data_IF_172310087275
#
_entry.id   IF_172310087275
#
_cell.length_a   1.000
_cell.length_b   1.000
_cell.length_c   1.000
_cell.angle_alpha   90.00
_cell.angle_beta   90.00
_cell.angle_gamma   90.00
#
_symmetry.space_group_name_H-M   'P 1'
#
loop_
_entity.id
_entity.type
_entity.pdbx_description
1 polymer ?
#
# COMPACT_ATOMS: atom_id res chain seq x y z
N UNK A 1 -36.45 2.96 -64.65
CA UNK A 1 -37.77 3.08 -64.23
C UNK A 1 -38.20 1.58 -63.96
N UNK A 2 -38.94 1.79 -62.55
CA UNK A 2 -39.78 0.55 -61.99
C UNK A 2 -40.74 -0.06 -62.72
N UNK A 3 -40.57 -1.21 -63.56
CA UNK A 3 -42.08 -1.44 -64.00
C UNK A 3 -42.44 -3.31 -62.99
N UNK A 4 -41.68 -3.04 -61.81
CA UNK A 4 -42.64 -4.40 -61.18
C UNK A 4 -43.69 -4.27 -61.38
N UNK A 5 -44.17 -3.43 -61.04
CA UNK A 5 -45.82 -3.17 -60.70
C UNK A 5 -46.43 -3.55 -61.94
N UNK A 6 -46.27 -2.69 -62.85
CA UNK A 6 -46.63 -3.41 -64.65
C UNK A 6 -46.53 -5.09 -64.52
N UNK A 7 -45.92 -5.77 -64.21
CA UNK A 7 -45.66 -7.16 -64.43
C UNK A 7 -46.21 -7.76 -63.21
N UNK A 8 -47.21 -7.72 -62.53
CA UNK A 8 -47.55 -8.03 -60.91
C UNK A 8 -48.86 -9.15 -61.79
N UNK A 9 -49.30 -8.48 -62.54
CA UNK A 9 -50.32 -9.10 -63.31
C UNK A 9 -49.86 -10.80 -63.78
N UNK A 10 -51.14 -11.86 -63.65
CA UNK A 10 -50.79 -13.60 -63.28
C UNK A 10 -50.04 -13.81 -64.61
N UNK A 11 -50.42 -13.35 -66.03
CA UNK A 11 -49.57 -13.65 -67.65
C UNK A 11 -48.18 -12.87 -67.14
N UNK A 12 -48.53 -11.53 -66.92
CA UNK A 12 -47.02 -10.52 -67.37
C UNK A 12 -46.30 -11.35 -65.93
N UNK A 13 -46.38 -12.07 -65.10
CA UNK A 13 -45.66 -12.39 -64.34
C UNK A 13 -44.80 -13.57 -64.95
N UNK A 14 -45.55 -14.21 -65.61
CA UNK A 14 -44.50 -15.47 -66.12
C UNK A 14 -43.31 -14.83 -67.27
N UNK A 15 -44.43 -13.82 -67.86
CA UNK A 15 -43.11 -13.17 -69.18
C UNK A 15 -41.77 -12.70 -68.42
N UNK A 16 -42.01 -11.85 -67.16
CA UNK A 16 -40.98 -11.53 -65.99
C UNK A 16 -40.10 -12.40 -65.83
N UNK A 17 -40.71 -13.32 -65.00
CA UNK A 17 -39.50 -14.37 -65.08
C UNK A 17 -38.75 -14.86 -65.99
N UNK A 18 -39.42 -14.97 -67.08
CA UNK A 18 -38.68 -15.35 -67.92
C UNK A 18 -37.24 -14.24 -69.06
N UNK A 19 -37.78 -12.64 -68.58
CA UNK A 19 -36.77 -11.81 -68.53
C UNK A 19 -36.03 -12.15 -67.22
N UNK A 20 -35.92 -12.26 -66.28
CA UNK A 20 -35.34 -12.24 -65.08
C UNK A 20 -34.23 -13.35 -65.52
N UNK A 21 -35.12 -14.60 -66.00
CA UNK A 21 -33.32 -15.54 -66.21
C UNK A 21 -32.84 -15.23 -67.46
N UNK A 22 -33.06 -14.85 -68.43
CA UNK A 22 -32.25 -14.13 -70.03
C UNK A 22 -31.72 -12.96 -69.65
N UNK A 23 -31.89 -11.90 -69.48
CA UNK A 23 -31.72 -10.19 -69.03
C UNK A 23 -30.85 -9.67 -67.97
N UNK A 24 -30.82 -10.99 -66.57
CA UNK A 24 -30.90 -9.89 -65.33
C UNK A 24 -29.15 -10.27 -65.34
N UNK A 25 -28.78 -8.95 -65.74
CA UNK A 25 -27.57 -8.31 -65.37
C UNK A 25 -26.79 -7.64 -63.68
N UNK A 26 -27.60 -8.29 -62.91
CA UNK A 26 -27.28 -7.35 -61.52
C UNK A 26 -28.91 -7.39 -60.97
N UNK A 27 -28.92 -7.56 -59.73
CA UNK A 27 -29.75 -6.89 -58.40
C UNK A 27 -29.42 -5.61 -57.71
N UNK A 28 -30.29 -4.51 -57.41
CA UNK A 28 -30.49 -3.27 -56.49
C UNK A 28 -30.47 -4.31 -55.19
N UNK A 29 -29.74 -4.18 -54.50
CA UNK A 29 -29.92 -4.39 -53.12
C UNK A 29 -29.98 -3.68 -52.60
N UNK A 30 -31.02 -4.46 -51.88
CA UNK A 30 -31.57 -2.98 -50.91
C UNK A 30 -31.32 -3.59 -49.33
N UNK A 31 -31.03 -2.70 -48.59
CA UNK A 31 -30.47 -3.18 -47.34
C UNK A 31 -31.25 -4.36 -46.50
N UNK A 32 -30.78 -5.58 -46.54
CA UNK A 32 -31.49 -6.54 -45.49
C UNK A 32 -31.80 -5.57 -44.39
N UNK A 33 -33.65 -5.83 -44.02
CA UNK A 33 -34.09 -5.82 -42.56
C UNK A 33 -32.80 -6.29 -41.31
N UNK A 34 -31.75 -7.20 -41.24
CA UNK A 34 -31.32 -8.06 -41.02
C UNK A 34 -30.05 -7.10 -40.82
N UNK A 35 -29.20 -6.36 -42.06
CA UNK A 35 -28.52 -5.51 -42.07
C UNK A 35 -29.01 -4.09 -41.42
N UNK A 36 -30.21 -3.67 -41.54
CA UNK A 36 -30.59 -2.55 -40.70
C UNK A 36 -30.20 -2.26 -39.27
N UNK A 37 -31.46 -3.64 -38.61
CA UNK A 37 -31.47 -4.42 -37.66
C UNK A 37 -29.62 -4.25 -36.80
N UNK A 38 -28.92 -4.98 -37.48
CA UNK A 38 -27.24 -5.00 -36.80
C UNK A 38 -27.02 -3.71 -36.85
N UNK A 39 -27.18 -2.96 -37.66
CA UNK A 39 -26.82 -0.91 -37.56
C UNK A 39 -27.12 -0.33 -36.76
N UNK A 40 -28.59 -1.03 -36.01
CA UNK A 40 -29.34 0.08 -35.17
C UNK A 40 -28.56 -0.54 -33.64
N UNK A 41 -28.84 -1.96 -33.47
CA UNK A 41 -27.91 -2.45 -32.25
C UNK A 41 -26.54 -2.02 -31.99
N UNK A 42 -25.70 -1.98 -33.64
CA UNK A 42 -24.47 -1.68 -33.52
C UNK A 42 -24.15 0.07 -32.50
N UNK A 43 -25.31 0.86 -33.37
CA UNK A 43 -25.17 2.32 -33.30
C UNK A 43 -25.66 2.54 -31.52
N UNK A 44 -26.70 1.43 -31.03
CA UNK A 44 -26.92 1.37 -29.65
C UNK A 44 -26.22 1.29 -28.83
N UNK A 45 -25.37 0.12 -29.11
CA UNK A 45 -23.99 -0.19 -28.35
C UNK A 45 -22.98 1.21 -28.40
N UNK A 46 -22.73 1.60 -29.75
CA UNK A 46 -21.49 2.36 -29.61
C UNK A 46 -22.30 3.54 -28.72
N UNK A 47 -23.29 4.23 -28.85
CA UNK A 47 -23.79 5.34 -28.05
C UNK A 47 -23.61 4.98 -26.57
N UNK A 48 -23.94 3.44 -25.91
CA UNK A 48 -23.61 3.35 -24.49
C UNK A 48 -22.24 2.90 -24.04
N UNK A 49 -21.46 2.69 -25.01
CA UNK A 49 -20.06 2.32 -24.64
C UNK A 49 -19.66 3.77 -24.37
N UNK A 50 -19.61 4.69 -25.52
CA UNK A 50 -19.16 6.16 -25.84
C UNK A 50 -20.01 7.75 -24.83
N UNK A 51 -20.84 6.72 -24.27
CA UNK A 51 -21.54 7.76 -23.17
C UNK A 51 -20.85 7.11 -21.99
N UNK A 52 -20.51 6.00 -21.47
CA UNK A 52 -19.93 5.52 -20.29
C UNK A 52 -18.49 5.96 -20.63
N UNK A 53 -17.41 6.31 -21.27
CA UNK A 53 -15.98 6.69 -21.49
C UNK A 53 -16.29 8.33 -21.39
N UNK A 54 -17.58 8.87 -22.09
CA UNK A 54 -17.53 10.61 -21.77
C UNK A 54 -17.91 10.78 -20.36
N UNK A 55 -18.59 9.97 -19.96
CA UNK A 55 -18.78 10.10 -18.55
C UNK A 55 -17.79 9.69 -17.45
N UNK A 56 -17.55 8.76 -17.52
CA UNK A 56 -15.81 8.29 -17.00
C UNK A 56 -14.75 9.58 -17.07
N UNK A 57 -14.50 10.05 -18.37
CA UNK A 57 -13.55 11.00 -18.50
C UNK A 57 -14.27 12.23 -18.01
N UNK A 58 -15.24 12.65 -17.83
CA UNK A 58 -15.76 13.90 -17.35
C UNK A 58 -15.70 13.62 -15.48
N UNK A 59 -16.05 12.59 -15.21
CA UNK A 59 -15.47 12.19 -13.77
C UNK A 59 -14.34 12.43 -13.70
N UNK A 60 -13.29 11.93 -14.36
CA UNK A 60 -11.82 12.19 -13.96
C UNK A 60 -11.44 13.67 -14.08
N UNK A 61 -11.80 14.73 -14.77
CA UNK A 61 -11.51 16.09 -14.80
C UNK A 61 -12.54 16.93 -13.58
N UNK A 62 -13.17 16.18 -12.98
CA UNK A 62 -13.92 16.86 -11.82
C UNK A 62 -12.86 16.66 -10.75
N UNK A 63 -12.28 15.04 -10.71
CA UNK A 63 -11.30 14.48 -9.50
C UNK A 63 -10.17 15.54 -9.88
N UNK A 64 -9.40 15.56 -11.20
CA UNK A 64 -8.41 16.43 -10.99
C UNK A 64 -8.20 17.73 -10.89
N UNK A 65 -9.45 18.46 -10.96
CA UNK A 65 -9.69 19.90 -11.25
C UNK A 65 -9.61 20.18 -9.84
N UNK A 66 -10.86 19.50 -9.01
CA UNK A 66 -11.94 19.41 -7.89
C UNK A 66 -11.42 18.53 -6.26
N UNK A 67 -11.26 17.45 -6.59
CA UNK A 67 -11.30 16.46 -5.70
C UNK A 67 -9.78 16.12 -4.73
N UNK A 68 -8.79 16.04 -6.17
CA UNK A 68 -7.46 15.39 -6.18
C UNK A 68 -6.55 16.39 -5.10
N UNK A 69 -6.77 17.56 -4.84
CA UNK A 69 -6.21 18.26 -3.74
C UNK A 69 -6.74 17.96 -2.25
N UNK A 70 -8.37 17.55 -2.16
CA UNK A 70 -8.40 17.31 -0.58
C UNK A 70 -7.52 16.02 -0.35
N UNK A 71 -7.25 14.75 -1.10
CA UNK A 71 -6.52 13.91 -0.74
C UNK A 71 -4.85 14.15 -0.61
N UNK A 72 -4.13 15.05 -1.18
CA UNK A 72 -2.92 15.25 -0.75
C UNK A 72 -2.48 15.86 0.33
N UNK A 73 -1.40 15.29 0.77
CA UNK A 73 -0.82 15.84 1.96
C UNK A 73 -0.20 17.47 1.77
N UNK A 74 -0.98 17.83 2.86
CA UNK A 74 -0.76 19.18 3.17
C UNK A 74 0.75 20.15 3.45
N UNK A 75 1.62 19.08 3.42
CA UNK A 75 3.23 19.44 3.41
C UNK A 75 3.75 18.49 2.99
N UNK A 76 4.55 18.60 2.18
CA UNK A 76 5.48 17.79 1.75
C UNK A 76 6.62 18.70 1.04
N UNK A 77 8.15 18.33 1.07
CA UNK A 77 9.06 18.83 0.96
C UNK A 77 9.20 18.84 -0.67
N UNK A 78 8.43 18.69 -1.48
CA UNK A 78 7.48 18.97 -2.77
C UNK A 78 6.45 19.46 -2.61
N UNK A 79 6.02 20.38 -2.11
CA UNK A 79 5.03 21.04 -1.70
C UNK A 79 5.01 22.16 -2.07
N UNK A 80 4.69 22.84 -3.35
CA UNK A 80 4.83 24.23 -3.97
C UNK A 80 4.46 24.54 -5.20
N UNK A 81 5.13 23.83 -5.99
CA UNK A 81 5.26 24.06 -7.83
C UNK A 81 4.28 22.38 -8.33
N UNK A 82 3.64 22.40 -8.70
CA UNK A 82 3.31 20.77 -8.92
C UNK A 82 4.25 20.92 -10.50
N UNK A 83 4.42 21.95 -11.64
CA UNK A 83 5.32 21.59 -12.52
C UNK A 83 6.43 20.99 -12.37
N UNK A 84 7.31 21.88 -10.99
CA UNK A 84 8.54 21.23 -10.45
C UNK A 84 8.97 19.96 -10.57
N UNK A 85 7.96 19.66 -9.22
CA UNK A 85 7.39 17.86 -8.87
C UNK A 85 7.53 17.44 -10.17
N UNK A 86 6.51 17.65 -11.02
CA UNK A 86 6.59 16.76 -12.30
C UNK A 86 7.95 16.77 -12.98
N UNK A 87 8.58 17.84 -13.28
CA UNK A 87 9.80 18.05 -13.93
C UNK A 87 10.98 16.90 -12.99
N UNK A 88 11.09 17.18 -11.69
CA UNK A 88 11.97 16.28 -11.03
C UNK A 88 11.26 14.92 -11.02
N UNK A 89 10.28 14.57 -11.20
CA UNK A 89 9.76 13.58 -11.61
C UNK A 89 10.52 12.84 -12.83
N UNK A 90 10.09 13.42 -14.22
CA UNK A 90 10.57 12.98 -15.26
C UNK A 90 11.92 13.26 -15.26
N UNK A 91 12.91 13.77 -14.68
CA UNK A 91 14.42 13.66 -14.77
C UNK A 91 15.01 13.08 -13.75
N UNK A 92 14.23 12.64 -12.78
CA UNK A 92 14.51 11.31 -12.31
C UNK A 92 14.13 9.60 -13.01
N UNK A 93 12.84 10.07 -13.59
CA UNK A 93 12.50 8.68 -14.50
C UNK A 93 13.99 8.70 -15.34
N UNK A 94 14.63 9.81 -16.10
CA UNK A 94 15.65 9.27 -16.81
C UNK A 94 16.90 8.86 -16.74
N UNK A 95 17.11 8.33 -15.38
CA UNK A 95 18.07 7.35 -15.11
C UNK A 95 17.89 6.77 -13.70
N UNK A 96 17.91 5.45 -13.92
CA UNK A 96 17.87 4.71 -12.91
C UNK A 96 18.83 4.07 -12.09
N UNK A 97 19.87 5.28 -12.08
CA UNK A 97 21.21 5.18 -10.92
C UNK A 97 21.07 5.97 -9.91
N UNK A 98 20.27 6.81 -10.39
CA UNK A 98 20.12 8.53 -9.94
C UNK A 98 19.67 8.31 -7.81
N UNK A 99 20.24 8.81 -7.21
CA UNK A 99 19.29 8.64 -5.65
C UNK A 99 18.43 9.86 -5.77
N UNK A 100 17.69 9.51 -4.81
CA UNK A 100 16.79 10.48 -4.59
C UNK A 100 16.52 11.97 -4.66
N UNK A 101 15.83 12.94 -5.47
CA UNK A 101 16.13 14.31 -4.74
C UNK A 101 16.32 14.68 -3.51
N UNK A 102 16.96 15.93 -3.49
CA UNK A 102 17.04 16.54 -2.30
C UNK A 102 15.74 16.67 -1.63
N UNK A 103 15.25 15.77 -0.52
CA UNK A 103 14.68 16.20 0.59
C UNK A 103 14.91 17.61 0.86
N UNK A 104 14.22 18.60 0.79
CA UNK A 104 14.80 19.86 1.75
C UNK A 104 14.05 19.85 2.99
N UNK A 105 15.33 20.40 3.76
CA UNK A 105 14.90 19.77 5.61
C UNK A 105 13.66 20.91 6.32
N UNK A 106 12.83 22.02 5.04
CA UNK A 106 11.88 22.31 5.81
C UNK A 106 10.98 21.63 6.57
N UNK A 107 10.56 20.36 6.41
CA UNK A 107 9.78 19.70 7.47
C UNK A 107 10.18 19.60 8.70
N UNK A 108 11.63 19.21 9.22
CA UNK A 108 11.58 19.80 10.20
C UNK A 108 12.35 21.06 11.08
N UNK A 109 12.65 22.19 10.77
CA UNK A 109 12.30 23.27 10.57
C UNK A 109 11.54 24.27 10.59
N UNK A 110 10.13 24.24 10.00
CA UNK A 110 8.86 24.35 10.26
C UNK A 110 7.58 24.84 11.24
N UNK A 111 8.34 23.75 12.58
CA UNK A 111 7.73 23.97 13.70
C UNK A 111 7.02 25.41 13.98
N UNK A 112 7.46 26.71 13.84
CA UNK A 112 7.99 28.01 14.08
C UNK A 112 7.62 29.32 12.78
N UNK A 113 6.28 28.62 12.90
CA UNK A 113 5.44 29.73 12.20
C UNK A 113 3.73 28.97 11.69
N UNK A 114 3.43 28.86 12.75
CA UNK A 114 1.68 28.92 12.62
C UNK A 114 1.14 30.44 12.51
N UNK A 115 0.63 30.79 11.23
CA UNK A 115 -0.28 31.57 11.42
C UNK A 115 -1.21 31.82 12.13
N UNK A 116 -0.76 32.74 13.51
CA UNK A 116 -1.77 33.55 14.44
C UNK A 116 -2.55 34.72 13.18
N UNK A 117 -3.47 34.59 12.34
CA UNK A 117 -3.69 35.58 12.37
C UNK A 117 -4.79 35.62 13.50
N UNK A 118 -4.08 36.90 14.69
CA UNK A 118 -4.63 36.98 15.77
C UNK A 118 -6.42 37.49 15.51
N UNK A 119 -7.30 36.88 15.65
CA UNK A 119 -8.65 37.35 16.02
C UNK A 119 -8.33 38.59 16.94
N UNK A 120 -8.85 39.81 16.50
CA UNK A 120 -8.41 41.10 17.34
C UNK A 120 -9.70 41.30 18.56
N UNK A 121 -10.43 39.98 18.20
CA UNK A 121 -11.50 40.19 19.54
C UNK A 121 -11.11 39.25 20.23
N UNK A 122 -11.88 39.13 21.76
CA UNK A 122 -11.97 38.05 22.84
C UNK A 122 -13.32 37.15 22.46
N UNK A 123 -13.10 35.97 22.06
CA UNK A 123 -14.19 35.02 21.69
C UNK A 123 -14.82 34.12 23.18
N UNK A 124 -14.53 34.75 23.96
CA UNK A 124 -15.01 33.93 25.25
C UNK A 124 -15.36 34.61 26.96
N UNK A 125 -16.59 34.37 26.73
CA UNK A 125 -17.68 35.13 27.84
C UNK A 125 -17.18 34.25 29.08
N UNK A 126 -17.26 34.61 30.58
CA UNK A 126 -17.03 34.14 32.12
C UNK A 126 -18.30 33.30 31.90
N UNK A 127 -19.16 33.14 31.18
CA UNK A 127 -20.65 32.52 30.91
C UNK A 127 -20.60 31.54 30.42
N UNK A 128 -19.84 31.26 29.33
CA UNK A 128 -19.57 30.20 28.29
C UNK A 128 -19.90 28.49 29.35
N UNK A 129 -20.90 27.84 29.27
CA UNK A 129 -20.74 26.48 29.80
C UNK A 129 -19.93 25.61 29.32
N UNK A 130 -19.62 24.72 29.72
CA UNK A 130 -18.36 23.62 29.35
C UNK A 130 -19.26 23.07 28.05
N UNK A 131 -20.20 22.57 28.24
CA UNK A 131 -21.47 22.05 26.55
C UNK A 131 -21.11 23.00 25.21
N UNK A 132 -21.09 24.43 25.17
CA UNK A 132 -21.24 25.05 24.11
C UNK A 132 -19.46 24.92 23.95
N UNK A 133 -18.18 24.44 24.55
CA UNK A 133 -17.23 24.49 23.81
C UNK A 133 -16.78 23.45 23.04
N UNK A 134 -17.72 22.34 23.80
CA UNK A 134 -17.84 20.84 22.81
C UNK A 134 -19.03 21.26 21.46
N UNK A 135 -19.29 21.90 21.43
CA UNK A 135 -20.44 22.39 20.17
C UNK A 135 -19.50 23.06 19.35
N UNK A 136 -18.54 23.81 19.80
CA UNK A 136 -17.34 24.60 18.61
C UNK A 136 -16.30 23.73 18.27
N UNK A 137 -16.10 23.01 19.03
CA UNK A 137 -14.80 22.14 18.83
C UNK A 137 -15.72 20.83 17.95
N UNK A 138 -16.94 20.43 17.65
CA UNK A 138 -17.93 20.09 16.54
C UNK A 138 -18.06 20.92 15.31
N UNK A 139 -17.45 22.16 15.51
CA UNK A 139 -17.30 22.61 14.25
C UNK A 139 -15.78 23.17 13.89
N UNK A 140 -14.91 22.22 14.13
CA UNK A 140 -13.61 21.49 13.76
C UNK A 140 -14.13 20.79 12.82
N UNK A 141 -13.43 20.50 11.67
CA UNK A 141 -12.98 19.44 10.56
C UNK A 141 -12.88 18.12 11.67
N UNK A 142 -13.05 16.28 11.66
CA UNK A 142 -13.30 15.79 12.51
C UNK A 142 -11.37 15.14 12.50
N UNK A 143 -11.04 15.69 14.11
CA UNK A 143 -9.64 14.77 13.83
C UNK A 143 -9.38 13.79 13.17
N UNK A 144 -8.27 13.13 12.40
CA UNK A 144 -7.99 12.08 11.48
C UNK A 144 -7.68 11.43 12.74
N UNK A 145 -7.81 10.22 12.70
CA UNK A 145 -7.69 8.88 13.25
C UNK A 145 -7.46 8.02 13.10
N UNK A 146 -5.99 7.76 13.53
CA UNK A 146 -4.93 6.74 13.03
C UNK A 146 -5.13 5.51 14.44
N UNK A 147 -4.96 4.18 14.46
CA UNK A 147 -4.75 3.07 15.56
C UNK A 147 -4.27 3.60 16.17
N UNK A 148 -3.25 3.94 16.15
CA UNK A 148 -2.20 5.09 16.93
C UNK A 148 -2.57 5.79 17.90
N UNK A 149 -3.62 7.17 17.42
CA UNK A 149 -4.04 8.16 17.67
C UNK A 149 -5.19 7.72 18.88
N UNK A 150 -5.94 6.39 18.25
CA UNK A 150 -7.37 6.16 18.91
C UNK A 150 -6.60 5.22 20.30
N UNK A 151 -6.07 4.56 19.99
CA UNK A 151 -5.13 3.85 21.25
C UNK A 151 -4.79 4.83 22.32
N UNK A 152 -4.01 5.81 21.96
CA UNK A 152 -3.63 7.35 22.91
C UNK A 152 -4.99 7.52 23.48
N UNK A 153 -6.15 8.22 22.34
CA UNK A 153 -6.80 8.89 23.23
C UNK A 153 -7.94 7.63 23.79
N UNK A 154 -7.92 6.70 23.60
CA UNK A 154 -8.73 5.66 24.66
C UNK A 154 -8.51 5.62 26.05
N UNK A 155 -6.49 5.79 26.26
CA UNK A 155 -5.88 6.03 27.12
C UNK A 155 -6.45 6.61 28.52
N UNK A 156 -6.40 8.46 27.92
CA UNK A 156 -6.83 9.65 28.32
C UNK A 156 -8.28 9.99 28.85
N UNK A 157 -9.09 9.16 28.59
CA UNK A 157 -10.73 9.16 29.25
C UNK A 157 -10.63 8.36 30.12
N UNK A 158 -11.08 8.32 31.38
CA UNK A 158 -11.16 7.84 32.59
C UNK A 158 -12.88 7.17 31.76
N UNK A 159 -13.31 5.98 32.22
CA UNK A 159 -14.75 5.44 32.38
C UNK A 159 -15.54 5.38 31.03
N UNK A 160 -14.72 4.99 29.41
CA UNK A 160 -15.44 4.80 28.61
C UNK A 160 -15.14 3.34 28.76
N UNK A 161 -15.93 2.61 29.83
CA UNK A 161 -16.97 1.04 28.91
C UNK A 161 -17.77 1.49 28.64
N UNK A 162 -18.61 0.41 27.75
CA UNK A 162 -19.94 0.23 27.94
C UNK A 162 -20.89 0.82 27.31
N UNK A 163 -20.90 0.78 25.64
CA UNK A 163 -22.06 0.29 25.17
C UNK A 163 -21.92 -0.48 23.63
N UNK A 164 -21.46 -1.91 23.33
CA UNK A 164 -21.14 -2.18 21.72
C UNK A 164 -20.24 -3.27 22.18
N UNK A 165 -20.68 -4.60 22.60
CA UNK A 165 -19.83 -5.78 22.37
C UNK A 165 -20.14 -6.55 21.10
N UNK A 166 -18.55 -6.52 20.90
CA UNK A 166 -17.46 -6.89 20.30
C UNK A 166 -16.54 -7.53 20.90
N UNK A 167 -16.70 -8.63 21.27
CA UNK A 167 -15.41 -9.68 21.25
C UNK A 167 -14.03 -9.30 21.45
N UNK A 168 -13.57 -8.60 22.32
CA UNK A 168 -11.66 -8.39 22.86
C UNK A 168 -11.41 -8.80 24.03
N UNK A 169 -10.40 -10.10 23.64
CA UNK A 169 -10.15 -10.81 24.43
C UNK A 169 -9.02 -10.36 25.23
N UNK A 170 -8.54 -8.62 26.24
CA UNK A 170 -8.23 -8.19 26.70
C UNK A 170 -8.21 -8.49 28.54
N UNK A 171 -8.93 -9.77 28.81
CA UNK A 171 -9.39 -9.80 29.84
C UNK A 171 -9.17 -11.20 30.44
N UNK A 172 -8.11 -12.06 30.27
CA UNK A 172 -7.56 -13.62 30.99
C UNK A 172 -6.52 -13.32 30.80
N UNK A 173 -5.83 -12.53 32.25
CA UNK A 173 -4.48 -13.31 32.53
C UNK A 173 -4.13 -12.33 34.49
N UNK A 174 -5.21 -12.64 35.22
CA UNK A 174 -5.33 -11.98 36.41
C UNK A 174 -6.73 -12.34 37.21
N UNK A 175 -7.10 -13.06 38.30
CA UNK A 175 -5.99 -13.38 39.39
C UNK A 175 -6.63 -14.85 39.73
N UNK A 176 -5.38 -15.76 40.25
CA UNK A 176 -5.07 -16.56 41.00
C UNK A 176 -5.63 -15.76 42.70
N UNK A 177 -6.19 -15.66 43.62
CA UNK A 177 -6.51 -15.18 45.11
C UNK A 177 -4.73 -14.82 45.61
N UNK A 178 -4.73 -13.88 46.16
CA UNK A 178 -4.73 -13.79 47.71
C UNK A 178 -4.23 -12.68 48.21
N UNK A 179 -5.12 -11.67 48.87
CA UNK A 179 -4.62 -11.02 50.06
C UNK A 179 -3.94 -9.67 49.57
N UNK A 180 -4.40 -7.97 50.11
CA UNK A 180 -3.75 -7.44 51.36
C UNK A 180 -3.20 -6.35 51.38
N UNK A 181 -2.87 -5.31 50.91
CA UNK A 181 -3.56 -4.09 51.75
C UNK A 181 -2.57 -2.58 50.58
N UNK A 182 -3.37 -1.78 51.14
CA UNK A 182 -3.29 -0.20 50.77
C UNK A 182 -2.73 0.34 51.96
N UNK A 183 -1.63 1.34 51.86
CA UNK A 183 -2.32 2.58 52.45
C UNK A 183 -1.12 4.01 51.36
N UNK A 184 -1.83 4.66 51.08
CA UNK A 184 -1.75 6.20 51.37
C UNK A 184 -0.76 7.03 51.56
N UNK A 185 -0.12 7.79 50.50
CA UNK A 185 -0.39 9.20 50.30
C UNK A 185 0.86 9.73 49.41
N UNK A 186 0.28 11.06 48.64
CA UNK A 186 0.71 12.27 48.72
C UNK A 186 1.71 12.20 46.98
N UNK A 187 1.11 12.72 45.86
CA UNK A 187 1.79 13.54 45.19
C UNK A 187 2.97 13.77 44.95
N UNK A 188 3.44 13.62 43.24
CA UNK A 188 4.08 14.37 42.23
C UNK A 188 3.99 14.04 40.97
N UNK A 189 3.42 15.24 40.65
CA UNK A 189 3.48 15.66 39.01
C UNK A 189 5.05 14.56 38.53
N UNK A 190 4.76 13.88 37.27
CA UNK A 190 5.85 13.66 36.47
C UNK A 190 5.36 13.48 34.98
N UNK A 191 5.71 14.11 34.00
CA UNK A 191 5.99 13.84 32.46
C UNK A 191 5.44 12.74 32.37
N UNK A 192 4.90 11.95 31.43
CA UNK A 192 4.95 10.39 31.00
C UNK A 192 5.41 10.25 29.91
N UNK A 193 6.70 10.33 30.32
CA UNK A 193 7.81 9.21 29.54
C UNK A 193 6.81 7.49 29.71
N UNK A 194 6.95 7.03 28.48
CA UNK A 194 6.16 5.65 28.63
C UNK A 194 7.26 4.49 29.30
N UNK A 195 6.96 4.83 30.54
CA UNK A 195 7.55 3.29 31.61
C UNK A 195 6.63 2.55 31.68
N UNK A 196 6.53 1.31 30.85
CA UNK A 196 5.78 0.50 30.90
C UNK A 196 6.19 -0.47 31.87
N UNK A 197 5.77 -0.17 33.17
CA UNK A 197 5.77 -0.55 34.79
C UNK A 197 5.15 -2.03 34.54
N UNK A 198 5.95 -2.83 34.30
CA UNK A 198 6.15 -4.46 34.04
C UNK A 198 7.10 -4.95 33.72
N UNK A 199 7.90 -5.78 34.12
CA UNK A 199 9.31 -6.38 33.32
C UNK A 199 8.65 -6.80 31.97
N UNK A 200 8.28 -6.19 30.83
CA UNK A 200 8.28 -7.12 29.62
C UNK A 200 10.14 -7.58 29.47
N UNK A 201 9.96 -8.87 28.72
CA UNK A 201 11.28 -9.81 28.99
C UNK A 201 12.54 -8.98 28.42
N UNK A 202 13.29 -8.65 29.63
CA UNK A 202 14.45 -7.96 29.25
C UNK A 202 14.87 -8.24 27.83
N UNK A 203 15.21 -8.04 27.17
CA UNK A 203 16.04 -8.50 25.63
C UNK A 203 14.73 -9.58 24.61
N UNK A 204 13.46 -9.11 24.86
CA UNK A 204 13.17 -9.64 23.43
C UNK A 204 12.75 -8.26 22.53
N UNK A 205 12.71 -7.17 22.62
CA UNK A 205 12.99 -6.04 22.06
C UNK A 205 13.98 -5.72 21.60
N UNK A 206 14.79 -5.59 20.44
CA UNK A 206 16.08 -5.01 19.76
C UNK A 206 16.44 -3.94 20.46
N UNK A 207 17.87 -3.66 21.02
CA UNK A 207 18.16 -2.28 21.75
C UNK A 207 18.29 -1.31 20.09
N UNK A 208 18.55 -1.51 19.13
CA UNK A 208 17.99 -0.81 17.88
C UNK A 208 17.06 -0.22 17.36
N UNK A 209 15.87 -0.39 18.02
CA UNK A 209 14.74 -0.03 17.63
C UNK A 209 14.35 1.14 17.45
N UNK A 210 14.00 1.73 16.50
CA UNK A 210 13.35 3.53 16.14
C UNK A 210 12.85 3.65 16.58
N UNK A 211 13.21 4.73 18.01
CA UNK A 211 12.12 5.27 18.85
C UNK A 211 10.48 5.96 17.64
N UNK A 212 9.71 5.99 18.89
CA UNK A 212 8.46 6.33 18.68
C UNK A 212 8.38 7.80 18.37
N UNK A 213 8.14 9.10 17.29
CA UNK A 213 7.81 9.99 17.81
C UNK A 213 6.36 10.14 18.60
N UNK A 214 6.12 11.28 19.70
CA UNK A 214 4.66 11.87 19.96
C UNK A 214 3.29 11.27 19.29
N UNK A 215 2.48 10.91 19.57
CA UNK A 215 1.47 11.14 18.87
C UNK A 215 0.70 12.23 18.51
N UNK A 216 1.09 13.08 18.84
CA UNK A 216 0.72 15.26 18.98
C UNK A 216 1.54 15.20 17.22
N UNK A 217 2.26 14.80 16.71
CA UNK A 217 3.63 15.15 15.77
C UNK A 217 3.08 14.65 14.53
N UNK A 218 2.44 15.57 13.97
CA UNK A 218 2.13 15.51 12.70
C UNK A 218 2.32 16.52 11.36
N UNK A 219 3.64 15.73 11.11
CA UNK A 219 5.06 16.71 10.02
C UNK A 219 4.24 17.01 8.82
N UNK A 220 3.07 16.14 8.78
CA UNK A 220 2.84 16.36 7.21
C UNK A 220 1.10 17.01 7.47
N UNK A 221 0.68 17.58 8.66
CA UNK A 221 -1.06 18.09 8.84
C UNK A 221 -1.91 16.93 8.61
N UNK A 222 -1.84 15.52 8.99
CA UNK A 222 -2.46 14.35 9.69
C UNK A 222 -1.40 13.80 10.58
N UNK A 223 -2.09 12.59 11.42
CA UNK A 223 -1.23 11.65 12.36
C UNK A 223 -0.71 10.70 11.21
N UNK A 224 0.37 10.01 12.39
CA UNK A 224 0.98 9.05 11.49
C UNK A 224 0.58 8.05 11.60
N UNK A 225 0.46 6.86 10.18
CA UNK A 225 -0.48 6.01 10.25
C UNK A 225 1.30 4.97 10.40
N UNK A 226 1.24 3.48 10.66
CA UNK A 226 2.16 2.42 10.54
C UNK A 226 1.73 1.60 9.08
N UNK A 227 3.09 1.71 8.23
CA UNK A 227 2.62 0.67 6.52
C UNK A 227 3.76 -0.08 6.88
N UNK A 228 3.07 -1.02 5.74
CA UNK A 228 4.33 -2.31 5.75
C UNK A 228 4.53 -2.34 4.08
N UNK A 229 5.44 -2.23 3.61
CA UNK A 229 6.34 -1.50 2.41
C UNK A 229 6.61 -3.29 1.97
N UNK A 230 5.55 -3.83 1.01
CA UNK A 230 5.64 -5.05 0.69
C UNK A 230 6.17 -5.09 -0.76
N UNK A 231 7.54 -6.08 -0.99
CA UNK A 231 8.26 -6.08 -1.80
C UNK A 231 8.30 -7.36 -2.14
N UNK A 232 7.48 -8.03 -3.46
CA UNK A 232 7.91 -9.06 -3.99
C UNK A 232 8.72 -9.24 -4.63
N UNK A 233 9.14 -10.55 -4.79
CA UNK A 233 10.45 -11.11 -5.44
C UNK A 233 10.45 -12.37 -6.10
N UNK A 234 10.90 -12.61 -7.06
CA UNK A 234 11.42 -13.77 -7.75
C UNK A 234 12.55 -13.84 -8.28
N UNK A 235 12.72 -13.22 -9.08
CA UNK A 235 14.43 -13.64 -9.80
C UNK A 235 15.15 -12.10 -10.39
N UNK A 236 15.08 -11.05 -9.19
CA UNK A 236 15.62 -9.62 -9.43
C UNK A 236 16.78 -9.87 -8.82
N UNK A 237 17.57 -9.64 -10.10
CA UNK A 237 19.14 -9.41 -9.32
C UNK A 237 19.60 -8.12 -7.75
N UNK A 238 20.94 -8.19 -7.99
CA UNK A 238 21.38 -7.20 -6.87
C UNK A 238 20.64 -6.04 -6.97
N UNK A 239 21.12 -5.42 -7.87
CA UNK A 239 20.80 -4.06 -8.09
C UNK A 239 19.64 -3.61 -8.47
N UNK A 240 18.44 -4.54 -9.18
CA UNK A 240 16.87 -3.99 -8.99
C UNK A 240 16.76 -4.25 -7.97
N UNK A 241 16.72 -5.11 -6.81
CA UNK A 241 16.41 -5.06 -5.11
C UNK A 241 16.93 -4.27 -4.79
N UNK A 242 18.37 -3.28 -5.00
CA UNK A 242 18.93 -2.54 -4.13
C UNK A 242 18.20 -1.54 -4.46
N UNK A 243 18.04 -1.16 -5.17
CA UNK A 243 17.48 0.28 -6.46
C UNK A 243 15.77 -0.03 -6.00
N UNK A 244 15.07 -0.74 -5.54
CA UNK A 244 13.85 -0.75 -4.68
C UNK A 244 13.76 -0.41 -3.56
N UNK A 245 14.28 -0.98 -2.79
CA UNK A 245 14.60 -1.34 -1.44
C UNK A 245 15.37 0.84 -0.69
N UNK A 246 16.30 0.89 -1.51
CA UNK A 246 16.67 2.40 -1.18
C UNK A 246 15.84 3.55 -1.46
N UNK A 247 14.85 3.24 -2.11
CA UNK A 247 13.87 4.09 -2.97
C UNK A 247 12.93 4.01 -1.93
N UNK A 248 12.41 3.19 -1.40
CA UNK A 248 11.62 2.69 -0.08
C UNK A 248 12.08 3.35 1.15
N UNK A 249 12.99 3.04 1.28
CA UNK A 249 14.05 3.66 3.17
C UNK A 249 14.12 5.06 2.49
N UNK A 250 14.37 5.75 1.82
CA UNK A 250 14.71 7.40 1.42
C UNK A 250 13.47 7.45 1.38
N UNK A 251 12.10 7.10 1.18
CA UNK A 251 10.88 8.11 1.59
C UNK A 251 10.96 8.72 2.54
N UNK A 252 10.12 10.13 2.05
CA UNK A 252 9.57 10.99 3.55
C UNK A 252 9.18 10.70 4.79
N UNK A 253 8.84 10.10 4.19
CA UNK A 253 7.83 9.07 5.39
C UNK A 253 8.82 8.84 6.94
N UNK A 254 8.45 8.88 7.75
CA UNK A 254 9.29 9.16 8.85
C UNK A 254 9.83 7.26 9.12
N UNK A 255 10.80 6.35 9.41
CA UNK A 255 11.59 5.30 9.17
C UNK A 255 10.31 4.64 10.89
N UNK A 256 10.51 5.57 11.52
CA UNK A 256 9.61 4.92 12.82
C UNK A 256 8.71 4.34 12.33
N UNK A 257 7.33 4.48 11.67
CA UNK A 257 6.25 4.37 10.97
C UNK A 257 6.36 3.00 9.69
N UNK A 258 7.46 2.80 9.16
CA UNK A 258 8.01 1.53 7.93
C UNK A 258 8.77 0.62 8.44
N UNK A 259 7.68 -0.26 8.04
CA UNK A 259 8.21 -1.56 7.95
C UNK A 259 8.42 -2.21 6.17
N UNK A 260 9.36 -2.58 5.97
CA UNK A 260 10.36 -2.76 4.68
C UNK A 260 9.74 -4.59 5.32
N UNK A 261 8.96 -5.52 4.05
CA UNK A 261 8.45 -6.65 4.19
C UNK A 261 9.01 -7.03 2.77
N UNK A 262 9.93 -7.77 2.33
CA UNK A 262 10.50 -8.60 1.48
C UNK A 262 10.35 -10.11 1.29
N UNK A 263 9.12 -10.44 0.41
CA UNK A 263 8.63 -11.83 0.18
C UNK A 263 8.89 -12.43 -0.73
N UNK A 264 10.60 -13.01 -0.76
CA UNK A 264 11.17 -14.14 -1.92
C UNK A 264 9.93 -15.64 -2.28
N UNK A 265 9.72 -15.71 -3.80
CA UNK A 265 8.99 -16.63 -4.03
C UNK A 265 9.53 -17.34 -4.57
N UNK A 266 10.37 -18.56 -3.96
CA UNK A 266 11.27 -19.62 -4.16
C UNK A 266 12.66 -19.31 -3.89
N UNK A 267 13.18 -20.47 -3.60
CA UNK A 267 14.46 -20.72 -4.16
C UNK A 267 15.37 -20.08 -5.42
N UNK A 268 15.22 -19.08 -6.47
CA UNK A 268 15.54 -18.71 -7.40
C UNK A 268 16.64 -18.47 -7.90
N UNK A 269 17.59 -18.46 -8.96
CA UNK A 269 18.51 -17.79 -9.35
C UNK A 269 17.81 -16.93 -10.67
N UNK A 270 18.33 -15.91 -10.96
CA UNK A 270 18.13 -14.79 -11.84
C UNK A 270 18.85 -15.34 -13.16
N UNK A 271 18.20 -15.16 -14.22
CA UNK A 271 19.16 -15.45 -15.47
C UNK A 271 20.45 -14.65 -15.22
N UNK A 272 21.55 -15.31 -15.54
CA UNK A 272 23.06 -14.56 -15.57
C UNK A 272 23.68 -14.02 -13.69
N UNK A 273 22.95 -14.10 -13.05
CA UNK A 273 23.05 -14.09 -11.62
C UNK A 273 24.10 -14.43 -11.19
N UNK A 274 24.88 -14.60 -9.94
CA UNK A 274 25.31 -15.78 -9.14
C UNK A 274 24.83 -16.41 -8.26
N UNK A 275 23.73 -15.22 -7.32
CA UNK A 275 23.19 -15.80 -6.12
C UNK A 275 22.49 -15.98 -6.61
N UNK A 276 20.93 -16.59 -5.31
CA UNK A 276 19.52 -16.94 -5.86
C UNK A 276 19.06 -15.46 -4.92
N UNK A 277 17.76 -14.95 -5.59
CA UNK A 277 16.96 -14.20 -4.81
C UNK A 277 17.17 -13.81 -3.77
N UNK A 278 16.84 -15.10 -2.56
CA UNK A 278 16.58 -15.05 -1.32
C UNK A 278 17.99 -14.47 -0.58
N UNK A 279 19.18 -15.15 -1.54
CA UNK A 279 20.77 -14.42 -0.66
C UNK A 279 20.89 -13.27 -1.24
N UNK A 280 20.22 -12.35 -2.13
CA UNK A 280 20.84 -11.57 -2.57
C UNK A 280 19.70 -10.18 -1.16
N UNK A 281 18.52 -10.42 -0.98
CA UNK A 281 17.65 -10.09 0.29
C UNK A 281 18.27 -10.44 1.34
N UNK A 282 18.85 -11.44 1.55
CA UNK A 282 19.47 -11.70 3.03
C UNK A 282 21.01 -10.59 3.22
N UNK A 283 21.80 -10.38 2.31
CA UNK A 283 22.41 -9.75 1.81
C UNK A 283 22.57 -7.98 2.43
N UNK A 284 21.15 -7.92 1.89
CA UNK A 284 20.56 -6.26 1.96
C UNK A 284 20.13 -6.18 3.78
N UNK A 285 20.17 -7.18 4.55
CA UNK A 285 19.89 -7.48 6.02
C UNK A 285 20.94 -6.83 6.52
N UNK A 286 20.75 -6.54 8.08
CA UNK A 286 21.78 -6.34 9.45
C UNK A 286 20.99 -6.71 10.35
N UNK A 287 22.07 -6.81 11.93
CA UNK A 287 21.35 -6.76 13.03
C UNK A 287 20.27 -7.79 12.19
N UNK A 288 20.62 -9.17 12.28
CA UNK A 288 19.44 -10.32 12.90
C UNK A 288 19.11 -10.86 14.29
N UNK A 289 17.90 -10.53 14.08
CA UNK A 289 17.16 -11.43 15.63
C UNK A 289 18.05 -12.71 15.85
N UNK A 290 17.84 -13.31 14.97
CA UNK A 290 18.12 -14.92 14.83
C UNK A 290 19.12 -14.66 13.34
N UNK A 291 20.42 -15.59 13.90
CA UNK A 291 21.43 -15.51 12.82
C UNK A 291 20.19 -16.48 11.97
N UNK A 292 21.04 -16.00 10.21
CA UNK A 292 20.48 -16.83 9.02
C UNK A 292 20.87 -18.10 9.07
N UNK A 293 21.35 -18.75 9.60
CA UNK A 293 21.98 -20.31 9.73
C UNK A 293 21.12 -21.12 10.93
N UNK A 294 20.52 -20.05 11.37
CA UNK A 294 19.41 -21.24 12.60
C UNK A 294 17.65 -20.62 12.76
N UNK A 295 17.99 -20.04 11.26
CA UNK A 295 16.28 -20.06 10.97
C UNK A 295 15.79 -21.10 10.36
N UNK A 296 14.43 -21.60 11.15
CA UNK A 296 14.01 -22.37 10.59
C UNK A 296 13.09 -22.23 9.72
N UNK A 297 12.73 -23.30 8.99
CA UNK A 297 11.36 -23.36 8.03
C UNK A 297 9.74 -24.01 8.79
N UNK A 298 9.09 -22.89 8.53
CA UNK A 298 7.68 -23.13 9.12
C UNK A 298 6.83 -23.59 7.96
N UNK A 299 5.48 -24.36 8.16
CA UNK A 299 4.64 -24.80 6.79
C UNK A 299 3.41 -23.67 7.16
N UNK A 300 3.48 -23.54 5.68
CA UNK A 300 1.90 -22.85 5.50
C UNK A 300 1.03 -23.63 4.31
N UNK A 301 -0.41 -23.14 4.53
CA UNK A 301 -1.13 -23.52 3.20
C UNK A 301 -1.32 -22.34 2.10
N UNK A 302 -0.19 -22.92 1.25
CA UNK A 302 -0.27 -22.20 -0.06
C UNK A 302 -1.20 -22.05 -1.16
N UNK A 303 -1.82 -21.21 -2.52
CA UNK A 303 -2.70 -21.01 -3.34
C UNK A 303 -2.21 -21.89 -4.17
N UNK A 304 -2.37 -23.01 -4.27
CA UNK A 304 -2.26 -24.00 -4.94
C UNK A 304 -2.75 -25.79 -5.00
N UNK A 305 -2.85 -26.27 -5.84
CA UNK A 305 -3.62 -27.92 -5.78
C UNK A 305 -2.57 -28.95 -5.45
N UNK A 306 -3.20 -29.45 -5.19
CA UNK A 306 -2.39 -31.32 -4.83
C UNK A 306 -1.62 -30.77 -3.49
N UNK A 307 -0.55 -31.99 -4.35
CA UNK A 307 0.67 -32.05 -3.23
C UNK A 307 1.26 -30.19 -2.89
N UNK A 308 1.22 -29.51 -3.51
CA UNK A 308 1.98 -28.06 -4.37
C UNK A 308 1.21 -27.14 -2.67
N UNK A 309 0.01 -27.80 -2.33
CA UNK A 309 -0.89 -27.07 -1.27
C UNK A 309 -0.10 -26.88 -0.12
N UNK A 310 0.83 -27.76 0.03
CA UNK A 310 1.70 -28.00 1.17
C UNK A 310 3.07 -27.03 0.83
N UNK A 311 3.50 -26.27 1.40
CA UNK A 311 4.30 -25.47 1.36
C UNK A 311 5.21 -24.90 2.54
N UNK A 312 6.73 -24.62 2.74
CA UNK A 312 7.24 -24.06 3.70
C UNK A 312 7.79 -22.50 3.70
N UNK A 313 8.22 -21.75 4.73
CA UNK A 313 8.31 -20.54 4.38
C UNK A 313 9.68 -20.24 5.54
N UNK A 314 10.99 -19.41 5.25
CA UNK A 314 11.81 -18.88 6.44
C UNK A 314 11.44 -17.80 6.84
N UNK A 315 11.63 -17.06 7.92
CA UNK A 315 11.37 -15.54 8.32
C UNK A 315 12.27 -15.03 8.84
N UNK A 316 13.83 -14.31 8.53
CA UNK A 316 14.35 -13.65 9.10
C UNK A 316 13.52 -12.14 9.61
N UNK A 317 14.52 -11.88 10.07
CA UNK A 317 14.07 -10.33 10.76
C UNK A 317 15.31 -9.38 11.10
N UNK A 318 15.75 -8.06 11.33
CA UNK A 318 16.45 -7.12 11.34
C UNK A 318 16.67 -6.24 10.50
N UNK A 319 17.55 -5.36 10.35
CA UNK A 319 17.51 -3.72 9.68
C UNK A 319 17.71 -3.65 8.27
N UNK A 320 17.50 -2.97 7.68
CA UNK A 320 17.74 -2.86 6.42
C UNK A 320 19.37 -2.13 6.26
N UNK A 321 20.34 -3.20 5.58
CA UNK A 321 21.55 -2.11 4.91
C UNK A 321 21.65 -1.78 4.21
N UNK A 322 22.44 -0.27 3.58
CA UNK A 322 22.72 0.15 2.85
C UNK A 322 23.82 -0.61 1.83
N UNK A 323 24.66 -0.80 2.94
CA UNK A 323 25.90 -1.23 1.77
C UNK A 323 27.29 0.00 2.52
N UNK A 324 28.46 -0.47 2.19
CA UNK A 324 29.11 -0.07 2.10
C UNK A 324 29.57 0.82 0.58
N UNK A 325 28.93 0.03 -0.40
CA UNK A 325 29.16 1.34 -1.67
C UNK A 325 27.73 2.33 -2.27
N UNK A 326 27.11 2.11 -0.91
CA UNK A 326 25.93 3.04 -1.45
C UNK A 326 25.76 4.09 -1.83
N UNK A 327 24.93 4.55 -2.87
CA UNK A 327 24.95 5.85 -3.79
C UNK A 327 24.38 6.75 -2.97
N UNK A 328 23.44 6.46 -1.48
CA UNK A 328 23.20 7.11 -0.55
C UNK A 328 24.16 7.78 0.43
N UNK A 329 24.23 8.92 0.81
CA UNK A 329 25.26 9.32 1.84
C UNK A 329 24.57 9.28 3.15
N UNK A 330 25.73 8.86 3.28
CA UNK A 330 25.92 8.08 5.11
C UNK A 330 24.34 8.80 6.22
N UNK A 331 24.49 10.27 5.71
CA UNK A 331 23.53 11.62 6.70
C UNK A 331 22.10 10.57 6.56
N UNK A 332 22.27 10.18 5.02
CA UNK A 332 20.87 9.92 4.98
C UNK A 332 20.26 8.55 5.21
N UNK A 333 21.50 7.80 5.96
CA UNK A 333 21.16 6.28 5.93
C UNK A 333 20.26 6.03 7.44
N UNK A 334 19.08 6.08 7.38
CA UNK A 334 18.65 6.05 8.43
C UNK A 334 18.12 4.50 8.61
N UNK A 335 17.89 4.25 9.89
CA UNK A 335 17.84 2.94 10.52
C UNK A 335 16.33 2.29 9.60
N UNK A 336 16.12 1.67 8.84
CA UNK A 336 14.30 0.75 8.47
C UNK A 336 14.51 -0.84 9.02
N UNK A 337 13.88 -0.85 9.78
CA UNK A 337 12.97 -2.26 10.05
C UNK A 337 12.76 -3.39 8.41
N UNK A 338 13.25 -4.51 8.68
CA UNK A 338 12.83 -5.30 7.49
C UNK A 338 12.60 -6.73 8.41
N UNK A 339 11.60 -7.20 7.38
CA UNK A 339 11.38 -8.70 7.63
C UNK A 339 11.32 -9.45 5.91
N UNK A 340 12.35 -10.32 5.99
CA UNK A 340 12.16 -11.23 4.50
C UNK A 340 12.04 -12.38 5.31
N UNK A 341 10.37 -12.92 4.04
CA UNK A 341 10.44 -14.15 4.16
C UNK A 341 10.66 -15.05 2.74
N UNK A 342 11.37 -15.95 3.19
CA UNK A 342 12.07 -16.64 1.70
C UNK A 342 10.96 -18.19 2.01
N UNK A 343 9.79 -18.03 0.49
CA UNK A 343 9.13 -19.49 0.33
C UNK A 343 10.84 -20.66 -0.50
N UNK A 344 10.58 -21.88 0.68
CA UNK A 344 11.57 -22.59 0.60
C UNK A 344 11.10 -24.19 -0.64
N UNK A 345 10.01 -24.30 -0.21
CA UNK A 345 9.27 -25.35 -0.54
C UNK A 345 9.20 -26.83 0.66
N UNK A 346 8.93 -27.76 0.48
CA UNK A 346 8.81 -28.83 1.33
C UNK A 346 10.41 -29.21 1.51
N UNK A 347 10.99 -30.24 2.18
CA UNK A 347 11.98 -31.17 1.71
C UNK A 347 12.08 -32.38 0.55
N UNK A 348 10.74 -32.30 0.10
CA UNK A 348 10.65 -33.19 -1.17
C UNK A 348 10.90 -32.59 -2.59
N UNK A 349 11.03 -31.30 -2.16
CA UNK A 349 10.91 -29.93 -3.22
C UNK A 349 11.98 -29.20 -3.54
N UNK A 350 13.05 -29.61 -2.55
CA UNK A 350 13.89 -29.23 -2.49
C UNK A 350 15.66 -29.64 -4.21
N UNK A 351 15.39 -30.74 -4.79
CA UNK A 351 15.77 -31.13 -5.87
C UNK A 351 15.12 -30.22 -6.95
N UNK A 352 14.10 -29.89 -6.70
CA UNK A 352 13.03 -29.64 -8.04
C UNK A 352 13.83 -28.16 -8.93
N UNK A 353 13.56 -27.39 -9.64
CA UNK A 353 14.15 -26.69 -10.38
C UNK A 353 13.69 -25.23 -9.75
N UNK A 354 12.65 -25.44 -9.16
CA UNK A 354 11.83 -24.00 -8.25
C UNK A 354 11.50 -24.16 -7.39
N UNK A 355 12.01 -24.71 -5.93
CA UNK A 355 12.02 -24.93 -4.84
C UNK A 355 10.72 -23.73 -3.91
N UNK A 356 9.48 -24.38 -3.84
CA UNK A 356 8.65 -23.17 -3.14
C UNK A 356 7.90 -21.84 -3.42
N UNK A 357 8.13 -22.21 -5.25
CA UNK A 357 7.46 -21.09 -6.12
C UNK A 357 6.15 -21.41 -6.16
N UNK A 358 5.19 -20.10 -5.67
CA UNK A 358 4.03 -20.67 -5.92
C UNK A 358 3.38 -18.81 -6.61
N UNK A 359 3.91 -18.49 -7.52
CA UNK A 359 3.51 -16.88 -7.72
C UNK A 359 3.28 -15.65 -6.88
N UNK A 360 3.47 -14.45 -7.17
CA UNK A 360 2.94 -13.40 -6.52
C UNK A 360 1.99 -13.18 -5.82
N UNK A 361 0.62 -14.00 -6.05
CA UNK A 361 -0.14 -13.66 -5.76
C UNK A 361 -0.17 -15.05 -4.24
N UNK A 362 0.18 -15.79 -4.02
CA UNK A 362 0.65 -17.01 -3.04
C UNK A 362 1.53 -15.37 -2.11
N UNK A 363 2.58 -14.66 -2.55
CA UNK A 363 3.16 -13.98 -1.74
C UNK A 363 2.16 -13.07 -1.11
N UNK A 364 1.28 -12.76 -1.85
CA UNK A 364 0.56 -11.11 -1.08
C UNK A 364 -0.61 -12.29 -0.21
N UNK A 365 -0.73 -13.51 -0.28
CA UNK A 365 -1.78 -13.89 0.32
C UNK A 365 -0.84 -14.18 1.82
N UNK A 366 0.01 -14.65 1.74
CA UNK A 366 0.94 -15.04 3.41
C UNK A 366 0.91 -13.30 4.06
N UNK A 367 0.97 -11.97 3.83
CA UNK A 367 0.91 -11.07 4.35
C UNK A 367 -0.80 -11.05 4.78
N UNK A 368 -1.31 -10.92 3.72
CA UNK A 368 -3.18 -10.89 3.75
C UNK A 368 -3.57 -11.78 4.87
N UNK A 369 -3.24 -13.14 4.95
CA UNK A 369 -4.01 -13.89 5.55
C UNK A 369 -3.69 -14.03 7.47
N UNK A 370 -1.93 -13.51 6.95
CA UNK A 370 -1.49 -12.58 8.51
C UNK A 370 -1.85 -11.59 9.33
N UNK A 371 -2.60 -10.68 8.54
CA UNK A 371 -3.44 -9.62 8.70
C UNK A 371 -4.55 -9.45 9.01
N UNK A 372 -5.12 -10.62 8.60
CA UNK A 372 -6.48 -11.10 9.17
C UNK A 372 -6.43 -11.70 10.54
N UNK A 373 -5.78 -12.65 10.74
CA UNK A 373 -5.95 -13.10 11.83
C UNK A 373 -5.04 -12.37 13.17
N UNK A 374 -4.13 -11.52 12.87
CA UNK A 374 -3.74 -10.48 14.13
C UNK A 374 -4.57 -9.52 14.17
N UNK A 375 -6.04 -9.06 13.11
CA UNK A 375 -6.77 -7.87 13.35
C UNK A 375 -7.92 -8.44 13.77
N UNK A 376 -8.41 -10.02 13.74
CA UNK A 376 -9.50 -10.66 14.41
C UNK A 376 -9.18 -11.40 15.41
N UNK A 377 -7.89 -11.71 16.52
CA UNK A 377 -7.53 -12.38 17.17
C UNK A 377 -7.77 -14.04 17.28
N UNK A 378 -7.36 -14.55 15.63
CA UNK A 378 -7.60 -15.87 15.55
C UNK A 378 -6.51 -16.28 15.38
N UNK A 379 -6.70 -17.85 15.23
CA UNK A 379 -5.50 -18.34 15.62
C UNK A 379 -4.43 -18.82 14.83
N UNK A 380 -3.10 -18.41 14.98
CA UNK A 380 -2.11 -18.45 14.65
C UNK A 380 -1.44 -19.42 14.18
N UNK A 381 -0.82 -19.58 12.74
CA UNK A 381 0.16 -21.06 12.61
C UNK A 381 1.54 -20.46 13.44
N UNK A 382 2.24 -21.91 13.36
CA UNK A 382 3.66 -21.50 13.36
C UNK A 382 4.47 -20.27 12.74
N UNK A 383 4.10 -20.41 11.52
CA UNK A 383 4.93 -19.25 10.24
C UNK A 383 4.08 -18.11 10.53
N UNK A 384 2.96 -17.96 10.90
CA UNK A 384 2.74 -16.42 11.28
C UNK A 384 2.56 -15.89 13.47
N UNK A 385 3.41 -16.95 13.69
CA UNK A 385 3.94 -16.56 14.97
C UNK A 385 4.87 -15.97 15.27
N UNK A 386 5.58 -16.65 14.12
CA UNK A 386 7.26 -16.44 14.16
C UNK A 386 7.24 -15.21 13.24
N UNK A 387 6.26 -14.79 12.46
CA UNK A 387 6.38 -13.16 11.60
C UNK A 387 5.74 -12.49 13.02
N UNK A 388 4.94 -12.63 13.80
CA UNK A 388 4.62 -11.51 14.59
C UNK A 388 5.51 -11.19 15.31
N UNK A 389 5.94 -12.02 16.00
CA UNK A 389 7.21 -12.16 17.09
C UNK A 389 8.32 -11.10 15.94
N UNK A 390 9.05 -11.40 14.86
CA UNK A 390 10.04 -10.66 13.63
C UNK A 390 9.67 -9.27 14.40
N UNK A 391 8.28 -8.83 13.80
CA UNK A 391 7.75 -7.55 13.69
C UNK A 391 8.16 -6.89 14.96
N UNK A 392 7.08 -7.70 15.97
CA UNK A 392 7.14 -7.12 17.32
C UNK A 392 8.94 -6.85 18.09
N UNK A 393 9.71 -8.15 17.66
CA UNK A 393 10.91 -7.53 18.28
C UNK A 393 11.87 -6.66 17.62
N UNK A 394 11.71 -6.09 16.33
CA UNK A 394 12.54 -5.48 16.20
C UNK A 394 12.02 -3.86 15.70
N UNK A 395 10.72 -3.89 15.71
CA UNK A 395 9.74 -2.26 15.77
C UNK A 395 9.59 -1.89 17.24
N UNK A 396 9.68 -2.98 17.96
CA UNK A 396 8.52 -2.33 19.25
C UNK A 396 7.15 -2.16 19.52
N UNK A 397 6.13 -2.58 17.87
CA UNK A 397 5.21 -1.99 17.89
C UNK A 397 4.45 -3.73 17.59
N UNK A 398 2.98 -3.56 17.95
CA UNK A 398 2.35 -5.03 17.69
C UNK A 398 2.01 -4.86 16.35
N UNK A 399 1.90 -5.89 15.46
CA UNK A 399 1.38 -5.75 13.75
C UNK A 399 0.46 -5.70 13.90
N UNK A 400 -0.67 -5.27 15.11
CA UNK A 400 -2.18 -4.96 15.19
C UNK A 400 -2.21 -3.56 14.28
N UNK A 401 -1.13 -2.65 14.73
CA UNK A 401 -1.05 -1.09 14.59
C UNK A 401 -0.90 -0.72 13.03
N UNK A 402 -0.60 -1.85 12.17
CA UNK A 402 -0.24 -1.82 10.88
C UNK A 402 -1.40 -1.53 9.91
N UNK A 403 -1.89 -0.24 9.47
CA UNK A 403 -3.74 -0.24 8.98
C UNK A 403 -2.73 0.13 6.97
N UNK A 404 -1.44 -0.03 6.68
CA UNK A 404 -1.45 0.56 5.29
C UNK A 404 -0.31 -0.20 4.87
N UNK A 405 -0.64 -1.05 3.35
CA UNK A 405 0.21 -1.88 2.98
C UNK A 405 0.46 -1.05 1.68
N UNK A 406 1.80 -0.73 1.37
CA UNK A 406 2.25 -0.34 -0.09
C UNK A 406 2.89 -1.50 -0.70
N UNK A 407 2.31 -1.92 -1.90
CA UNK A 407 2.87 -2.93 -2.75
C UNK A 407 3.71 -2.29 -3.95
N UNK A 408 5.18 -3.18 -4.04
CA UNK A 408 6.00 -2.58 -4.98
C UNK A 408 6.38 -3.89 -5.38
N UNK A 409 6.99 -4.23 -7.18
CA UNK A 409 7.53 -4.92 -7.50
C UNK A 409 9.19 -4.26 -7.07
N UNK A 410 9.94 -5.81 -7.07
CA UNK A 410 11.45 -5.22 -6.75
C UNK A 410 12.41 -5.01 -7.67
N UNK A 411 11.62 -4.85 -8.87
CA UNK A 411 12.19 -3.55 -9.72
C UNK A 411 11.90 -2.36 -10.11
N UNK A 412 11.11 -2.05 -9.05
CA UNK A 412 10.46 -0.87 -9.23
C UNK A 412 10.79 0.57 -8.03
N UNK A 413 11.31 1.35 -8.46
CA UNK A 413 11.67 2.93 -7.71
C UNK A 413 10.52 3.55 -6.73
N UNK A 414 10.09 3.88 -5.83
CA UNK A 414 9.09 4.51 -5.44
C UNK A 414 9.76 6.70 -5.26
N UNK A 415 8.87 7.20 -5.72
CA UNK A 415 9.06 8.64 -5.80
C UNK A 415 9.03 9.26 -4.33
N UNK A 416 10.10 10.00 -3.73
CA UNK A 416 10.21 10.22 -1.99
C UNK A 416 8.80 10.56 -1.44
N UNK A 417 8.08 11.18 -2.02
CA UNK A 417 7.09 11.67 -1.49
C UNK A 417 5.51 10.68 -1.57
N UNK A 418 5.36 9.37 -2.40
CA UNK A 418 4.70 9.21 -2.79
C UNK A 418 4.27 7.95 -1.69
N UNK A 419 5.27 7.61 -1.09
CA UNK A 419 4.20 7.15 0.26
C UNK A 419 3.31 8.24 1.51
N UNK A 420 4.36 9.45 1.67
CA UNK A 420 3.46 9.81 2.01
C UNK A 420 2.24 10.59 1.75
N UNK A 421 1.72 10.58 0.34
CA UNK A 421 0.66 10.86 -0.40
C UNK A 421 -0.46 9.54 -0.39
N UNK A 422 -0.23 8.48 -0.48
CA UNK A 422 -0.66 7.25 -0.37
C UNK A 422 -1.44 7.43 1.56
N UNK A 423 -0.46 7.55 2.36
CA UNK A 423 -1.10 7.34 3.53
C UNK A 423 -2.14 8.77 3.61
N UNK A 424 -2.00 9.94 2.97
CA UNK A 424 -2.54 11.05 3.11
C UNK A 424 -4.01 10.66 3.01
N UNK A 425 -4.33 10.32 1.65
CA UNK A 425 -5.38 10.04 1.31
C UNK A 425 -6.12 8.59 1.95
N UNK A 426 -5.42 7.71 2.77
CA UNK A 426 -5.88 7.03 3.19
C UNK A 426 -6.49 7.36 4.84
N UNK A 427 -5.85 8.46 5.24
CA UNK A 427 -5.87 8.85 6.45
C UNK A 427 -6.98 10.00 6.47
N UNK A 428 -6.99 10.50 5.21
CA UNK A 428 -8.07 11.55 5.20
C UNK A 428 -9.15 11.22 4.85
N UNK A 429 -9.54 10.00 4.43
CA UNK A 429 -10.70 9.49 3.68
C UNK A 429 -11.11 7.66 4.33
N UNK A 430 -10.97 7.13 5.47
CA UNK A 430 -10.84 5.49 5.85
C UNK A 430 -11.61 5.13 4.77
N UNK A 431 -12.36 5.41 4.01
CA UNK A 431 -13.57 4.55 2.99
C UNK A 431 -12.82 4.30 2.05
N UNK A 432 -11.26 4.68 1.54
CA UNK A 432 -10.24 4.57 0.33
C UNK A 432 -10.14 3.57 0.64
N UNK A 433 -10.12 2.10 0.29
CA UNK A 433 -9.58 0.56 0.49
C UNK A 433 -7.84 0.33 -0.53
N UNK A 434 -7.82 1.37 -1.63
CA UNK A 434 -6.87 1.20 -1.97
C UNK A 434 -6.96 2.36 -3.21
N UNK A 435 -5.67 2.60 -3.77
CA UNK A 435 -5.51 3.26 -4.38
C UNK A 435 -4.18 2.91 -5.39
N UNK A 436 -3.67 3.28 -6.68
CA UNK A 436 -2.41 2.97 -7.75
C UNK A 436 -2.08 4.26 -8.20
N UNK A 437 -0.59 3.93 -8.04
CA UNK A 437 0.28 4.85 -8.24
C UNK A 437 0.62 4.84 -9.75
N UNK A 438 1.03 6.67 -10.23
CA UNK A 438 1.33 6.28 -11.52
C UNK A 438 2.72 5.70 -12.13
N UNK A 439 2.58 4.64 -12.53
CA UNK A 439 4.00 3.70 -13.02
C UNK A 439 4.75 4.41 -14.24
N UNK A 440 6.05 4.77 -14.25
CA UNK A 440 6.73 5.48 -15.53
C UNK A 440 7.83 4.51 -15.90
N UNK A 441 7.69 4.45 -16.82
CA UNK A 441 9.16 3.77 -17.21
C UNK A 441 10.49 4.38 -17.46
N UNK A 442 11.76 4.05 -17.02
CA UNK A 442 12.53 4.71 -17.04
C UNK A 442 13.42 4.72 -18.35
N UNK A 443 13.50 3.72 -18.49
CA UNK A 443 14.13 3.10 -20.24
C UNK A 443 13.47 3.39 -20.87
N UNK A 444 12.45 4.74 -21.44
CA UNK A 444 11.98 4.86 -22.26
C UNK A 444 12.17 5.14 -23.76
N UNK A 445 13.59 5.37 -23.71
CA UNK A 445 14.41 5.52 -25.14
C UNK A 445 15.36 4.51 -25.38
N UNK A 446 15.78 3.40 -24.52
CA UNK A 446 16.74 2.12 -24.55
C UNK A 446 16.33 1.77 -25.89
N UNK A 447 15.16 1.42 -26.22
CA UNK A 447 14.52 0.27 -27.13
C UNK A 447 13.73 0.81 -27.50
N UNK A 448 13.47 0.07 -29.20
CA UNK A 448 11.84 0.57 -29.88
C UNK A 448 10.86 -0.66 -29.20
N UNK A 449 11.16 -1.18 -28.52
CA UNK A 449 10.07 -1.91 -27.91
C UNK A 449 9.70 -1.46 -26.30
N UNK A 450 10.46 -0.41 -25.43
CA UNK A 450 10.26 0.03 -24.81
C UNK A 450 9.85 1.30 -24.59
N UNK A 451 10.11 2.44 -25.81
CA UNK A 451 9.15 3.55 -26.65
C UNK A 451 7.66 3.05 -27.06
N UNK A 452 7.43 1.70 -27.21
CA UNK A 452 6.36 1.23 -28.06
C UNK A 452 5.37 1.31 -26.32
N UNK A 453 5.77 0.42 -25.26
CA UNK A 453 5.23 0.08 -23.78
C UNK A 453 5.35 1.49 -22.85
N UNK A 454 5.74 2.86 -23.60
CA UNK A 454 4.88 4.09 -23.05
C UNK A 454 3.61 4.24 -23.27
N UNK A 455 3.07 4.04 -24.47
CA UNK A 455 1.83 3.93 -24.50
C UNK A 455 0.59 3.46 -24.45
#
# INVERSE_FOLDING_TARGET
>A
TDMSLAFSSGQDKKIAKCFQDIIKVGSIDTETVGCIASKIVLYVALVFILSIVVAKFVLALAFQWFLCRKYAADKTAFSGDAKKRNQQIEEWADDIYRPAPKIADSVANSSERANKRGSFLPTTSRFTSPYAIERSMARSRPAYTTMASQSSTARLIPGASVYGQGNRSENTLQESRASLMVPNSSEKRYSSVVESDGPGPHGFIHEAVVPQPPPEWQPFGFPLAHAICLVTAYSEGPEGMRTTLDSVATTEYPNSHKLILVICDGIIKGHGETMTTPEVALSMMKEHTILPDEVKPYSYVAVASGSKRHNMAKIYSGFYDYGEDSVIPIEKQERVPMVIIVKCGTSEEASQAKPGNRGKRDSQIILMSFLQKVMFDERMTELEYEFFNGIWKITGISPDFYEIVLMVDADTKVFPDSLTHMISAMVKDPEIMGLCGETKIANKRASWVSMIQVF
#
